data_IF_549892999907
#
_entry.id   IF_549892999907
#
_cell.length_a   1.000
_cell.length_b   1.000
_cell.length_c   1.000
_cell.angle_alpha   90.00
_cell.angle_beta   90.00
_cell.angle_gamma   90.00
#
_symmetry.space_group_name_H-M   'P 1'
#
loop_
_entity.id
_entity.type
_entity.pdbx_description
1 polymer ?
#
# COMPACT_ATOMS: atom_id res chain seq x y z
N UNK A 1 -13.15 20.54 -36.19
CA UNK A 1 -13.24 20.41 -34.68
C UNK A 1 -11.93 19.85 -33.98
N UNK A 2 -11.54 21.08 -33.24
CA UNK A 2 -10.11 20.23 -32.57
C UNK A 2 -10.39 19.14 -31.35
N UNK A 3 -9.43 18.65 -31.31
CA UNK A 3 -9.66 17.79 -30.13
C UNK A 3 -8.90 18.16 -28.66
N UNK A 4 -10.15 18.14 -27.78
CA UNK A 4 -9.54 19.25 -26.70
C UNK A 4 -8.32 18.02 -26.32
N UNK A 5 -7.77 18.38 -25.94
CA UNK A 5 -6.71 17.62 -25.53
C UNK A 5 -7.04 17.91 -23.67
N UNK A 6 -7.81 16.69 -23.19
CA UNK A 6 -7.72 16.56 -21.80
C UNK A 6 -6.25 16.53 -21.21
N UNK A 7 -5.77 17.30 -19.81
CA UNK A 7 -4.76 17.61 -19.26
C UNK A 7 -4.32 15.70 -18.53
N UNK A 8 -3.35 16.07 -18.70
CA UNK A 8 -2.28 14.20 -18.68
C UNK A 8 -2.60 13.95 -16.91
N UNK A 9 -2.71 14.45 -16.54
CA UNK A 9 -3.27 14.41 -14.95
C UNK A 9 -4.84 13.38 -14.40
N UNK A 10 -5.69 14.17 -15.32
CA UNK A 10 -6.82 13.65 -15.50
C UNK A 10 -6.98 12.04 -16.07
N UNK A 11 -6.43 12.33 -17.14
CA UNK A 11 -5.96 10.51 -17.90
C UNK A 11 -5.04 9.72 -17.08
N UNK A 12 -3.98 10.24 -16.07
CA UNK A 12 -3.51 9.26 -15.66
C UNK A 12 -4.59 8.58 -14.45
N UNK A 13 -5.27 9.98 -13.73
CA UNK A 13 -6.02 9.19 -12.87
C UNK A 13 -7.50 7.87 -13.08
N UNK A 14 -7.66 8.45 -14.04
CA UNK A 14 -8.56 8.04 -14.65
C UNK A 14 -8.23 6.39 -15.47
N UNK A 15 -6.95 6.33 -16.02
CA UNK A 15 -5.84 5.33 -16.41
C UNK A 15 -5.99 4.34 -14.62
N UNK A 16 -5.19 5.02 -13.89
CA UNK A 16 -5.37 3.98 -12.30
C UNK A 16 -6.49 3.27 -11.83
N UNK A 17 -7.43 4.67 -11.66
CA UNK A 17 -9.06 4.07 -11.77
C UNK A 17 -9.86 2.97 -12.66
N UNK A 18 -9.26 2.41 -13.87
CA UNK A 18 -9.65 1.47 -14.68
C UNK A 18 -8.72 0.64 -14.07
N UNK A 19 -7.45 0.71 -13.94
CA UNK A 19 -6.37 -0.71 -13.43
C UNK A 19 -7.25 -0.97 -12.18
N UNK A 20 -7.72 -0.26 -11.07
CA UNK A 20 -8.02 -0.74 -10.07
C UNK A 20 -9.08 -1.42 -9.96
N UNK A 21 -9.90 -1.59 -11.18
CA UNK A 21 -11.23 -1.72 -11.21
C UNK A 21 -11.40 -3.12 -11.76
N UNK A 22 -10.30 -3.54 -12.54
CA UNK A 22 -9.61 -4.63 -13.45
C UNK A 22 -10.09 -5.77 -12.61
N UNK A 23 -11.09 -7.10 -12.79
CA UNK A 23 -11.47 -8.29 -11.72
C UNK A 23 -9.83 -8.84 -11.10
N UNK A 24 -8.74 -8.92 -12.05
CA UNK A 24 -7.51 -9.79 -12.00
C UNK A 24 -6.57 -8.42 -11.09
N UNK A 25 -6.40 -7.67 -11.30
CA UNK A 25 -5.83 -6.85 -10.13
C UNK A 25 -6.57 -6.35 -9.04
N UNK A 26 -8.11 -6.52 -9.06
CA UNK A 26 -9.27 -6.30 -7.79
C UNK A 26 -8.68 -7.17 -6.68
N UNK A 27 -9.07 -8.61 -7.24
CA UNK A 27 -8.81 -9.53 -6.28
C UNK A 27 -7.21 -9.68 -6.15
N UNK A 28 -6.19 -9.52 -6.60
CA UNK A 28 -4.63 -9.77 -6.18
C UNK A 28 -4.16 -8.38 -5.06
N UNK A 29 -5.42 -7.43 -5.17
CA UNK A 29 -4.63 -5.86 -4.49
C UNK A 29 -5.72 -6.22 -3.00
N UNK A 30 -7.05 -6.76 -3.26
CA UNK A 30 -7.66 -7.04 -2.08
C UNK A 30 -7.08 -8.09 -1.11
N UNK A 31 -6.29 -8.97 -0.96
CA UNK A 31 -5.51 -9.79 -0.15
C UNK A 31 -4.89 -9.02 0.67
N UNK A 32 -4.70 -7.48 -0.10
CA UNK A 32 -3.50 -7.16 1.39
C UNK A 32 -4.35 -6.62 2.32
N UNK A 33 -6.36 -6.58 2.15
CA UNK A 33 -7.13 -6.33 2.78
C UNK A 33 -7.65 -7.32 3.80
N UNK A 34 -7.33 -8.38 3.89
CA UNK A 34 -7.50 -9.25 4.06
C UNK A 34 -6.95 -9.15 5.30
N UNK A 35 -7.69 -9.90 6.82
CA UNK A 35 -7.54 -10.41 8.08
C UNK A 35 -6.91 -11.55 7.62
N UNK A 36 -5.45 -11.78 8.71
CA UNK A 36 -4.74 -13.03 9.09
C UNK A 36 -4.13 -13.35 10.22
N UNK A 37 -4.45 -13.98 10.92
CA UNK A 37 -4.06 -14.63 11.87
C UNK A 37 -2.59 -14.86 12.37
N UNK A 38 -1.78 -13.91 12.89
CA UNK A 38 -0.36 -14.17 12.98
C UNK A 38 0.36 -13.61 14.79
N UNK A 39 0.68 -14.91 15.18
CA UNK A 39 0.62 -15.07 16.51
C UNK A 39 -0.27 -14.89 17.41
N UNK A 40 -1.81 -15.28 17.26
CA UNK A 40 -2.56 -15.01 18.00
C UNK A 40 -3.53 -13.74 17.99
N UNK A 41 -3.10 -13.10 17.16
CA UNK A 41 -3.59 -11.29 16.63
C UNK A 41 -3.94 -11.36 15.43
N UNK A 42 -5.28 -10.76 15.31
CA UNK A 42 -5.54 -10.38 13.62
C UNK A 42 -5.52 -9.45 13.26
N UNK A 43 -4.41 -9.44 12.21
CA UNK A 43 -3.82 -8.02 11.64
C UNK A 43 -4.17 -8.41 10.11
N UNK A 44 -4.06 -7.29 9.55
CA UNK A 44 -4.19 -7.40 8.24
C UNK A 44 -2.72 -8.14 7.28
N UNK A 45 -2.73 -8.49 6.28
CA UNK A 45 -1.46 -9.12 5.63
C UNK A 45 -1.20 -7.36 4.91
N UNK A 46 -1.49 -6.13 4.76
CA UNK A 46 -0.71 -5.54 4.62
C UNK A 46 0.52 -4.63 5.66
N UNK A 47 -0.50 -4.91 6.65
CA UNK A 47 0.01 -4.54 8.08
C UNK A 47 0.99 -5.09 8.76
N UNK A 48 0.96 -6.62 8.54
CA UNK A 48 1.97 -7.92 9.23
C UNK A 48 3.18 -7.31 7.48
N UNK A 49 3.06 -6.89 6.42
CA UNK A 49 3.92 -7.30 4.97
C UNK A 49 4.89 -5.98 5.46
N UNK A 50 3.98 -4.89 5.90
CA UNK A 50 5.18 -4.17 6.18
C UNK A 50 5.70 -4.05 7.35
N UNK A 51 5.62 -4.89 8.91
CA UNK A 51 6.12 -5.18 9.95
C UNK A 51 7.25 -6.19 9.35
N UNK A 52 7.12 -7.16 8.20
CA UNK A 52 8.06 -8.23 7.52
C UNK A 52 9.69 -7.11 7.16
N UNK A 53 9.51 -6.19 6.65
CA UNK A 53 9.83 -5.29 6.04
C UNK A 53 10.53 -4.39 6.99
N UNK A 54 9.87 -3.62 7.95
CA UNK A 54 10.57 -3.05 9.01
C UNK A 54 11.60 -4.27 10.43
N UNK A 55 10.90 -5.34 10.70
CA UNK A 55 11.55 -5.90 11.63
C UNK A 55 11.85 -7.43 10.92
N UNK A 56 13.14 -7.79 10.03
CA UNK A 56 13.08 -9.08 9.75
C UNK A 56 13.38 -10.40 9.96
N UNK A 57 12.47 -10.33 11.23
CA UNK A 57 12.46 -11.65 12.24
C UNK A 57 11.28 -11.82 12.67
N UNK A 58 10.39 -11.91 11.62
CA UNK A 58 9.04 -12.61 12.31
C UNK A 58 8.48 -14.12 11.76
N UNK A 59 7.79 -14.82 12.64
CA UNK A 59 6.80 -16.27 12.43
C UNK A 59 6.04 -15.54 11.46
N UNK A 60 5.71 -14.71 10.42
CA UNK A 60 4.88 -14.64 9.32
C UNK A 60 4.16 -15.38 8.59
N UNK A 61 2.61 -15.28 7.98
CA UNK A 61 1.82 -16.18 7.02
C UNK A 61 2.77 -16.05 5.80
N UNK A 62 2.50 -17.26 5.20
CA UNK A 62 3.35 -17.29 3.69
C UNK A 62 3.16 -16.15 2.55
N UNK A 63 1.70 -15.39 2.63
CA UNK A 63 0.63 -14.57 2.55
C UNK A 63 1.30 -13.53 2.40
N UNK A 64 2.12 -12.77 3.37
CA UNK A 64 2.19 -11.78 4.05
C UNK A 64 4.05 -11.66 3.54
N UNK A 65 4.78 -12.64 3.45
CA UNK A 65 5.87 -13.20 3.08
C UNK A 65 6.04 -12.70 1.79
N UNK A 66 4.81 -12.93 0.58
CA UNK A 66 5.04 -13.07 -0.65
C UNK A 66 4.81 -11.12 -0.65
N UNK A 67 3.72 -10.87 -0.27
CA UNK A 67 3.81 -9.09 -0.59
C UNK A 67 4.42 -8.09 0.22
N UNK A 68 5.19 -8.91 1.47
CA UNK A 68 6.47 -7.72 1.46
C UNK A 68 7.57 -7.52 0.74
N UNK A 69 8.16 -8.86 0.12
CA UNK A 69 8.73 -8.72 -1.11
C UNK A 69 8.30 -7.81 -2.72
N UNK A 70 7.03 -7.96 -2.76
CA UNK A 70 6.19 -6.84 -3.75
C UNK A 70 6.76 -5.92 -3.14
N UNK A 71 6.20 -5.85 -1.91
CA UNK A 71 6.20 -4.00 -1.43
C UNK A 71 8.02 -3.69 -1.49
N UNK A 72 8.35 -4.73 -0.89
CA UNK A 72 10.23 -3.92 -1.10
C UNK A 72 10.60 -3.77 -2.49
N UNK A 73 9.81 -4.75 -3.44
CA UNK A 73 10.13 -4.03 -4.39
C UNK A 73 10.27 -2.81 -5.07
N UNK A 74 8.69 -2.68 -4.92
CA UNK A 74 7.59 -1.32 -5.52
C UNK A 74 8.66 -0.10 -4.15
N UNK A 75 9.10 -0.25 -3.48
CA UNK A 75 9.91 0.76 -2.53
C UNK A 75 11.18 1.15 -3.00
N UNK A 76 11.81 -0.09 -3.49
CA UNK A 76 13.40 0.03 -4.28
C UNK A 76 12.87 0.78 -5.27
N UNK A 77 11.72 0.90 -6.33
CA UNK A 77 11.63 1.14 -7.43
C UNK A 77 11.15 2.82 -7.19
N UNK A 78 10.49 3.10 -5.99
CA UNK A 78 10.09 4.53 -5.87
C UNK A 78 10.87 5.38 -5.61
N UNK A 79 11.92 4.77 -4.40
CA UNK A 79 13.29 5.54 -3.70
C UNK A 79 14.12 5.88 -4.93
N UNK A 80 14.79 4.46 -5.78
CA UNK A 80 15.00 5.02 -7.12
C UNK A 80 15.08 6.69 -8.20
N UNK A 81 13.39 5.89 -7.97
CA UNK A 81 12.31 7.04 -8.85
C UNK A 81 13.28 8.37 -8.61
N UNK A 82 13.08 8.72 -7.03
CA UNK A 82 13.13 9.82 -6.12
C UNK A 82 14.32 10.45 -5.78
N UNK A 83 15.08 9.31 -6.09
CA UNK A 83 16.71 9.53 -5.58
C UNK A 83 16.35 9.73 -3.73
N UNK A 84 15.75 8.95 -3.02
CA UNK A 84 15.87 8.75 -1.30
C UNK A 84 17.16 7.52 -1.31
N UNK A 85 16.99 7.43 0.23
CA UNK A 85 17.64 6.21 0.54
C UNK A 85 16.89 5.23 1.28
N UNK A 86 17.22 3.83 1.09
CA UNK A 86 16.84 2.74 1.58
C UNK A 86 16.57 2.67 3.14
N UNK A 87 17.59 3.14 3.88
CA UNK A 87 17.31 2.94 5.02
C UNK A 87 16.76 3.68 5.86
N UNK A 88 16.63 5.21 5.26
CA UNK A 88 15.43 5.92 5.88
C UNK A 88 13.93 5.40 5.77
N UNK A 89 13.59 4.93 4.51
CA UNK A 89 12.21 4.00 4.35
C UNK A 89 12.11 2.96 5.44
N UNK A 90 13.07 2.51 5.77
CA UNK A 90 12.94 1.46 6.44
C UNK A 90 13.07 1.60 7.99
N UNK A 91 13.82 2.42 8.66
CA UNK A 91 14.01 3.48 9.58
C UNK A 91 12.19 3.93 10.03
N UNK A 92 11.74 4.64 9.20
CA UNK A 92 10.54 5.17 8.99
C UNK A 92 8.78 4.20 9.32
N UNK A 93 9.04 3.07 8.91
CA UNK A 93 8.43 1.84 9.27
C UNK A 93 8.40 1.13 10.63
N UNK A 94 9.75 1.54 10.86
CA UNK A 94 10.14 0.87 12.69
C UNK A 94 8.86 1.83 13.20
N UNK A 95 8.54 3.14 13.26
CA UNK A 95 7.69 3.50 13.67
C UNK A 95 6.24 2.70 13.98
N UNK A 96 5.48 2.35 14.88
CA UNK A 96 4.11 1.88 14.55
C UNK A 96 3.34 2.79 13.86
N UNK A 97 3.12 3.95 14.06
CA UNK A 97 2.02 4.84 13.71
C UNK A 97 2.19 5.34 11.97
N UNK A 98 3.79 5.72 11.42
CA UNK A 98 4.02 5.34 10.30
C UNK A 98 3.13 3.86 8.96
N UNK A 99 4.13 2.92 10.20
CA UNK A 99 4.03 1.89 9.31
C UNK A 99 2.03 1.70 9.45
N UNK A 100 1.43 1.97 10.29
CA UNK A 100 -0.50 1.75 10.40
C UNK A 100 -0.65 2.72 9.31
N UNK A 101 -0.38 4.00 9.82
CA UNK A 101 -0.55 5.02 8.68
C UNK A 101 -0.56 4.21 6.99
N UNK A 102 0.63 3.72 6.59
CA UNK A 102 0.88 3.14 4.97
C UNK A 102 0.25 2.08 5.16
N UNK A 103 -0.41 1.18 5.65
CA UNK A 103 -0.74 -0.35 5.76
C UNK A 103 -2.79 0.77 5.65
N UNK A 104 -3.37 1.48 6.32
CA UNK A 104 -4.73 1.53 6.23
C UNK A 104 -4.70 2.71 4.59
N UNK A 105 -3.71 3.25 4.14
CA UNK A 105 -3.67 3.89 2.96
C UNK A 105 -3.89 2.62 2.05
N UNK A 106 -3.15 1.89 1.90
CA UNK A 106 -2.90 0.38 0.97
C UNK A 106 -3.96 -0.61 0.55
N UNK A 107 -4.55 -0.82 2.48
CA UNK A 107 -6.25 -1.84 2.39
C UNK A 107 -7.15 -0.33 1.72
N UNK A 108 -7.04 1.02 1.94
CA UNK A 108 -7.97 1.55 0.80
C UNK A 108 -7.69 1.37 -0.52
N UNK A 109 -6.93 1.62 -0.91
CA UNK A 109 -7.06 0.68 -2.47
C UNK A 109 -6.87 -0.45 -2.76
N UNK A 110 -7.07 -1.26 -1.71
CA UNK A 110 -7.38 -2.66 -2.05
C UNK A 110 -8.99 -2.93 -2.33
N UNK A 111 -9.51 -2.28 -1.34
CA UNK A 111 -11.25 -2.31 -0.70
C UNK A 111 -11.75 -1.50 -1.84
N UNK A 112 -11.74 -0.07 -1.87
CA UNK A 112 -12.37 0.80 -2.32
C UNK A 112 -11.58 1.19 -4.30
N UNK A 113 -9.89 0.50 -4.37
CA UNK A 113 -9.34 1.24 -5.49
C UNK A 113 -9.10 2.63 -5.46
N UNK A 114 -8.78 3.43 -6.51
CA UNK A 114 -8.29 4.90 -6.08
C UNK A 114 -9.68 5.84 -6.54
N UNK A 115 -9.81 6.19 -5.47
CA UNK A 115 -11.20 7.30 -4.94
C UNK A 115 -11.15 8.67 -4.86
N UNK A 116 -11.77 9.52 -5.11
CA UNK A 116 -11.37 11.08 -5.02
C UNK A 116 -13.02 11.26 -3.91
N UNK A 117 -13.01 11.89 -3.40
CA UNK A 117 -11.64 11.67 -2.02
C UNK A 117 -11.54 10.25 -1.90
N UNK A 118 -10.13 10.34 -1.49
CA UNK A 118 -10.05 8.85 -0.96
C UNK A 118 -10.81 8.43 0.34
N UNK A 119 -11.30 7.06 0.06
CA UNK A 119 -11.92 6.40 0.92
C UNK A 119 -10.92 4.97 1.42
N UNK A 120 -10.92 5.67 3.03
CA UNK A 120 -10.24 4.59 3.98
C UNK A 120 -10.91 3.60 4.69
N UNK A 121 -10.56 2.30 5.19
CA UNK A 121 -11.56 1.59 5.94
C UNK A 121 -11.28 1.77 7.10
N UNK A 122 -10.61 2.80 8.16
CA UNK A 122 -10.40 3.28 9.37
C UNK A 122 -9.81 4.45 9.70
N UNK A 123 -10.72 5.32 10.34
CA UNK A 123 -10.50 6.80 10.44
C UNK A 123 -9.05 6.76 11.33
N UNK A 124 -8.17 7.54 10.96
CA UNK A 124 -6.69 7.74 11.27
C UNK A 124 -6.52 9.41 11.49
N UNK A 125 -5.68 9.68 12.10
CA UNK A 125 -4.91 11.15 12.86
C UNK A 125 -3.72 11.08 12.08
N UNK A 126 -3.46 11.42 10.87
CA UNK A 126 -1.66 11.99 10.71
C UNK A 126 -1.11 12.91 11.56
N UNK A 127 -0.60 13.01 12.44
CA UNK A 127 0.39 13.88 13.21
C UNK A 127 1.58 13.82 12.23
N UNK A 128 1.79 15.31 11.87
CA UNK A 128 3.11 15.11 11.20
C UNK A 128 3.99 16.40 12.25
N UNK A 129 5.03 15.77 12.55
CA UNK A 129 5.96 16.26 13.37
C UNK A 129 6.99 17.78 12.48
#
# INVERSE_FOLDING_TARGET
MPSKRRGGFPALLTGLRLATKMPLTRTLVRKLAEEVESNGRKTTVALEALRLIAEHDTNSCLIARFYSKILSLVFKIAIACFHGEEEEVVEALRDPAVRRGLALVLEGLALYGVTVPQELPAPFLVVWN
#
